data_IF_848393708312
#
_entry.id   IF_848393708312
#
_cell.length_a   1.000
_cell.length_b   1.000
_cell.length_c   1.000
_cell.angle_alpha   90.00
_cell.angle_beta   90.00
_cell.angle_gamma   90.00
#
_symmetry.space_group_name_H-M   'P 1'
#
loop_
_entity.id
_entity.type
_entity.pdbx_description
1 polymer ?
#
# COMPACT_ATOMS: atom_id res chain seq x y z
N UNK A 1 44.83 -27.88 14.49
CA UNK A 1 43.53 -28.21 14.53
C UNK A 1 42.98 -26.60 14.00
N UNK A 2 42.22 -27.03 12.62
CA UNK A 2 41.31 -25.92 11.81
C UNK A 2 40.19 -26.12 12.37
N UNK A 3 40.09 -25.35 12.90
CA UNK A 3 38.52 -24.74 12.82
C UNK A 3 37.24 -25.06 11.25
N UNK A 4 36.45 -25.82 11.44
CA UNK A 4 35.88 -25.43 9.93
C UNK A 4 35.13 -24.12 9.99
N UNK A 5 35.16 -23.24 9.24
CA UNK A 5 34.50 -21.83 8.75
C UNK A 5 32.49 -22.77 8.26
N UNK A 6 32.03 -22.31 9.91
CA UNK A 6 30.56 -21.97 9.62
C UNK A 6 30.03 -21.45 8.39
N UNK A 7 30.08 -22.11 6.78
CA UNK A 7 29.12 -21.47 5.99
C UNK A 7 27.66 -21.13 6.28
N UNK A 8 27.32 -20.25 7.13
CA UNK A 8 26.63 -20.23 7.27
C UNK A 8 25.12 -19.46 5.89
N UNK A 9 25.16 -20.47 5.10
CA UNK A 9 24.57 -20.14 3.99
C UNK A 9 22.41 -20.12 4.34
N UNK A 10 21.97 -19.77 5.48
CA UNK A 10 20.66 -18.62 5.29
C UNK A 10 20.35 -18.05 4.12
N UNK A 11 19.81 -19.07 3.39
CA UNK A 11 18.74 -19.11 2.16
C UNK A 11 17.59 -19.00 2.79
N UNK A 12 17.31 -17.30 3.42
CA UNK A 12 15.56 -17.57 3.88
C UNK A 12 14.72 -17.10 2.36
N UNK A 13 14.27 -18.57 2.60
CA UNK A 13 13.13 -18.56 1.34
C UNK A 13 11.83 -17.66 1.41
N UNK A 14 11.94 -16.61 0.74
CA UNK A 14 11.19 -15.66 0.54
C UNK A 14 9.33 -16.40 0.23
N UNK A 15 8.93 -16.00 1.13
CA UNK A 15 7.26 -16.43 0.86
C UNK A 15 6.99 -16.53 -0.56
N UNK A 16 6.05 -17.27 -1.05
CA UNK A 16 5.98 -16.88 -2.26
C UNK A 16 4.27 -16.67 -2.66
N UNK A 17 3.61 -16.25 -3.49
CA UNK A 17 2.85 -15.93 -3.46
C UNK A 17 2.05 -15.97 -5.26
N UNK A 18 0.90 -16.69 -5.81
CA UNK A 18 0.49 -16.93 -6.94
C UNK A 18 -0.94 -16.12 -6.58
N UNK A 19 -0.95 -15.08 -7.34
CA UNK A 19 -2.28 -14.31 -6.90
C UNK A 19 -3.51 -14.83 -8.53
N UNK A 20 -2.84 -15.38 -9.10
CA UNK A 20 -3.29 -16.07 -10.63
C UNK A 20 -4.65 -17.04 -10.66
N UNK A 21 -3.66 -17.85 -8.90
CA UNK A 21 -4.35 -19.26 -8.61
C UNK A 21 -5.54 -18.31 -7.45
N UNK A 22 -5.65 -16.87 -7.39
CA UNK A 22 -6.76 -16.24 -6.52
C UNK A 22 -6.43 -16.34 -4.83
N UNK A 23 -4.89 -16.76 -4.80
CA UNK A 23 -4.00 -16.62 -3.29
C UNK A 23 -4.26 -15.05 -3.17
N UNK A 24 -3.60 -14.60 -1.59
CA UNK A 24 -4.19 -13.63 -1.26
C UNK A 24 -3.21 -13.24 -0.19
N UNK A 25 -2.33 -11.88 0.35
CA UNK A 25 -1.55 -11.52 0.64
C UNK A 25 -2.33 -11.00 2.13
N UNK A 26 -2.34 -11.17 3.08
CA UNK A 26 -2.82 -10.72 4.46
C UNK A 26 -1.70 -9.65 4.90
N UNK A 27 -1.71 -8.78 5.63
CA UNK A 27 -0.97 -8.22 6.51
C UNK A 27 -1.56 -7.14 7.37
N UNK A 28 -0.89 -7.33 8.54
CA UNK A 28 -1.99 -6.56 10.11
C UNK A 28 -0.91 -5.49 10.52
N UNK A 29 -1.34 -3.97 10.34
CA UNK A 29 -0.66 -3.40 10.82
C UNK A 29 -1.51 -2.33 11.46
N UNK A 30 -1.06 -1.88 13.04
CA UNK A 30 -1.29 -0.85 13.62
C UNK A 30 -0.62 0.27 13.72
N UNK A 31 -1.70 1.41 13.69
CA UNK A 31 -0.96 2.79 13.51
C UNK A 31 -1.06 3.28 14.45
N UNK A 32 -0.18 4.41 15.26
CA UNK A 32 -1.09 5.06 16.31
C UNK A 32 -1.53 6.95 15.77
N UNK A 33 -2.44 7.13 16.10
CA UNK A 33 -3.36 8.27 15.67
C UNK A 33 -2.28 9.70 15.95
N UNK A 34 -1.73 10.13 15.14
CA UNK A 34 -1.65 11.45 14.55
C UNK A 34 -1.95 11.53 13.03
N UNK A 35 -2.84 10.78 12.37
CA UNK A 35 -2.58 10.23 10.70
C UNK A 35 -3.66 11.08 10.16
N UNK A 36 -3.26 12.02 8.70
CA UNK A 36 -4.62 12.70 8.29
C UNK A 36 -4.34 11.45 6.84
N UNK A 37 -3.56 11.10 6.39
CA UNK A 37 -3.68 10.62 4.98
C UNK A 37 -2.72 8.95 4.98
N UNK A 38 -3.60 8.09 4.36
CA UNK A 38 -2.28 7.32 4.04
C UNK A 38 -2.20 6.69 2.27
N UNK A 39 -1.08 5.77 2.20
CA UNK A 39 -1.00 5.11 1.08
C UNK A 39 -0.36 4.03 1.28
N UNK A 40 -0.43 3.31 0.54
CA UNK A 40 0.27 1.92 -0.13
C UNK A 40 0.59 1.24 -1.36
N UNK A 41 2.12 1.70 -1.52
CA UNK A 41 3.01 1.35 -2.10
C UNK A 41 3.39 -0.09 -2.53
N UNK A 42 3.43 -0.26 -3.58
CA UNK A 42 4.22 -2.05 -4.11
C UNK A 42 5.30 -1.36 -4.65
N UNK A 43 6.27 -1.70 -3.59
CA UNK A 43 7.75 -1.59 -4.12
C UNK A 43 8.62 -2.38 -4.86
N UNK A 44 9.36 -2.39 -6.11
CA UNK A 44 10.51 -3.27 -6.39
C UNK A 44 11.88 -2.38 -6.37
N UNK A 45 12.95 -3.05 -6.07
CA UNK A 45 14.29 -2.12 -6.14
C UNK A 45 14.56 -0.87 -5.42
N UNK A 46 13.57 -0.53 -4.50
CA UNK A 46 13.41 0.78 -4.00
C UNK A 46 12.41 1.59 -5.03
N UNK A 47 11.84 1.37 -5.67
CA UNK A 47 11.08 1.52 -6.72
C UNK A 47 9.49 1.48 -6.37
N UNK A 48 8.74 2.57 -6.29
CA UNK A 48 7.64 2.11 -6.67
C UNK A 48 6.75 1.98 -7.99
N UNK A 49 5.96 0.66 -8.09
CA UNK A 49 5.69 0.24 -9.23
C UNK A 49 4.24 0.26 -9.03
N UNK A 50 4.08 0.54 -7.93
CA UNK A 50 2.35 0.56 -8.09
C UNK A 50 1.89 0.87 -6.83
N UNK A 51 0.38 0.71 -6.59
CA UNK A 51 -0.75 1.23 -5.55
C UNK A 51 -1.71 -0.02 -5.20
N UNK A 52 -1.73 -0.49 -3.86
CA UNK A 52 -2.96 -1.01 -3.32
C UNK A 52 -3.99 0.22 -3.48
N UNK A 53 -4.68 -0.51 -4.63
CA UNK A 53 -5.90 0.77 -4.77
C UNK A 53 -7.00 1.35 -3.68
N UNK A 54 -7.22 0.26 -2.88
CA UNK A 54 -8.17 0.42 -1.35
C UNK A 54 -7.23 1.68 -0.38
N UNK A 55 -5.74 1.51 -0.55
CA UNK A 55 -5.07 2.59 0.46
C UNK A 55 -4.57 3.61 0.04
N UNK A 56 -4.95 3.85 -1.46
CA UNK A 56 -4.56 5.04 -2.20
C UNK A 56 -4.86 6.39 -2.00
N UNK A 57 -4.07 7.11 -0.85
CA UNK A 57 -4.42 8.58 -0.29
C UNK A 57 -5.98 8.67 0.13
N UNK A 58 -5.90 7.37 0.72
CA UNK A 58 -7.20 7.18 1.64
C UNK A 58 -6.99 8.36 2.94
N UNK A 59 -7.73 9.26 3.05
CA UNK A 59 -8.11 10.42 4.44
C UNK A 59 -8.50 9.40 5.33
N UNK A 60 -7.62 9.42 6.56
CA UNK A 60 -8.48 8.87 7.82
C UNK A 60 -9.43 9.57 8.64
N UNK A 61 -10.47 9.41 8.51
CA UNK A 61 -11.77 9.86 9.32
C UNK A 61 -11.68 10.29 10.64
N UNK A 62 -10.99 10.27 11.36
CA UNK A 62 -10.54 11.01 12.59
C UNK A 62 -9.22 11.10 12.61
N UNK A 63 -8.82 12.73 12.71
CA UNK A 63 -7.61 12.73 12.40
C UNK A 63 -7.65 14.45 13.94
N UNK A 64 -7.60 13.82 14.87
CA UNK A 64 -8.18 14.53 16.41
C UNK A 64 -7.43 14.99 17.37
N UNK A 65 -5.66 14.12 17.24
CA UNK A 65 -5.01 14.19 17.69
C UNK A 65 -5.03 13.25 19.11
N UNK A 66 -6.25 12.23 18.98
CA UNK A 66 -6.28 11.04 20.17
C UNK A 66 -5.29 10.43 20.03
N UNK A 67 -4.56 9.50 21.14
CA UNK A 67 -4.00 8.96 21.42
C UNK A 67 -4.00 7.25 21.08
N UNK A 68 -5.61 7.70 20.39
CA UNK A 68 -5.90 6.01 19.99
C UNK A 68 -5.26 5.09 18.64
N UNK A 69 -4.79 4.18 18.67
CA UNK A 69 -4.34 2.97 17.57
C UNK A 69 -5.36 2.52 16.61
N UNK A 70 -5.30 2.55 15.61
CA UNK A 70 -6.06 2.60 14.68
C UNK A 70 -5.64 0.81 14.11
N UNK A 71 -5.98 -0.25 13.83
CA UNK A 71 -5.96 -1.45 13.23
C UNK A 71 -6.22 -1.68 12.37
N UNK A 72 -5.22 -1.91 11.22
CA UNK A 72 -5.90 -1.77 9.24
C UNK A 72 -5.26 -3.37 9.06
N UNK A 73 -6.13 -3.84 8.14
CA UNK A 73 -6.08 -5.06 7.86
C UNK A 73 -5.64 -4.99 5.78
N UNK A 74 -4.78 -5.05 5.60
CA UNK A 74 -4.48 -5.40 4.12
C UNK A 74 -4.88 -6.09 3.72
N UNK A 75 -5.95 -6.54 2.81
CA UNK A 75 -5.85 -7.60 2.14
C UNK A 75 -5.73 -7.31 0.42
N UNK A 76 -4.70 -8.22 0.06
CA UNK A 76 -4.40 -7.28 -1.42
C UNK A 76 -4.03 -9.07 -2.26
N UNK A 77 -4.65 -8.69 -3.53
CA UNK A 77 -4.89 -9.66 -4.51
C UNK A 77 -3.73 -9.71 -5.63
N UNK A 78 -3.12 -9.06 -5.46
CA UNK A 78 -1.96 -9.00 -6.17
C UNK A 78 -1.86 -7.84 -7.27
N UNK A 79 -3.16 -7.06 -7.57
CA UNK A 79 -2.86 -6.25 -8.43
C UNK A 79 -3.05 -4.65 -8.06
N UNK A 80 -2.33 -3.89 -8.70
CA UNK A 80 -1.98 -2.55 -8.73
C UNK A 80 -2.26 -1.64 -9.74
N UNK A 81 -2.95 -0.38 -8.92
CA UNK A 81 -2.83 1.04 -9.59
C UNK A 81 -1.72 1.16 -10.22
N UNK A 82 -1.58 1.56 -11.26
CA UNK A 82 -0.47 2.39 -12.10
C UNK A 82 -0.20 4.04 -12.52
N UNK A 83 -1.77 4.22 -12.51
CA UNK A 83 -1.91 5.84 -13.11
C UNK A 83 -2.15 7.01 -12.12
N UNK A 84 -1.55 7.87 -11.61
CA UNK A 84 -1.53 8.38 -10.69
C UNK A 84 -1.98 10.00 -11.33
N UNK A 85 -1.86 10.77 -11.91
CA UNK A 85 -1.92 11.88 -11.74
C UNK A 85 -3.23 12.30 -12.88
N UNK A 86 -4.08 11.76 -13.06
CA UNK A 86 -5.30 12.24 -14.07
C UNK A 86 -6.20 12.01 -13.37
N UNK A 87 -6.08 10.55 -12.34
CA UNK A 87 -7.35 10.82 -11.29
C UNK A 87 -7.44 11.59 -10.13
N UNK A 88 -6.34 12.65 -10.27
CA UNK A 88 -6.76 13.53 -9.00
C UNK A 88 -6.96 14.79 -9.15
N UNK A 89 -7.48 15.61 -10.62
CA UNK A 89 -8.27 16.51 -10.70
C UNK A 89 -10.05 16.41 -10.28
N UNK A 90 -9.95 17.00 -9.08
CA UNK A 90 -11.76 17.13 -9.02
C UNK A 90 -12.17 17.96 -10.04
N UNK A 91 -12.06 18.17 -11.23
CA UNK A 91 -12.92 18.43 -11.71
C UNK A 91 -14.47 18.89 -11.46
N UNK A 92 -14.78 19.96 -11.46
CA UNK A 92 -16.44 19.79 -10.90
C UNK A 92 -17.11 19.06 -11.26
N UNK A 93 -16.53 18.80 -12.93
CA UNK A 93 -17.22 17.34 -13.94
C UNK A 93 -16.73 16.05 -13.11
N UNK A 94 -15.63 15.63 -12.56
CA UNK A 94 -15.17 14.69 -11.61
C UNK A 94 -15.71 14.44 -10.74
N UNK A 95 -16.02 15.66 -9.28
CA UNK A 95 -16.82 15.70 -8.43
C UNK A 95 -17.95 15.63 -8.38
N UNK A 96 -18.93 15.71 -9.53
CA UNK A 96 -20.05 15.44 -10.07
C UNK A 96 -20.66 13.89 -10.47
N UNK A 97 -19.61 13.46 -11.37
CA UNK A 97 -19.68 12.13 -11.47
C UNK A 97 -19.46 11.03 -9.91
N UNK A 98 -18.49 11.33 -9.29
CA UNK A 98 -18.66 10.71 -7.88
C UNK A 98 -19.43 11.03 -6.68
N UNK A 99 -20.42 12.17 -7.22
CA UNK A 99 -21.73 12.21 -6.43
C UNK A 99 -22.77 11.39 -7.37
N UNK A 100 -22.78 11.31 -8.70
CA UNK A 100 -23.30 10.69 -9.48
C UNK A 100 -23.24 9.09 -9.69
N UNK A 101 -21.85 8.79 -8.96
CA UNK A 101 -22.06 7.50 -9.08
C UNK A 101 -22.27 7.14 -7.71
N UNK A 102 -22.02 7.80 -6.54
CA UNK A 102 -22.71 7.42 -5.29
C UNK A 102 -24.34 7.59 -4.97
N UNK A 103 -25.15 8.31 -6.01
CA UNK A 103 -26.73 7.95 -6.06
C UNK A 103 -26.70 7.04 -6.89
N UNK A 104 -25.73 6.09 -7.57
CA UNK A 104 -25.69 4.25 -8.31
C UNK A 104 -25.18 3.54 -7.56
N UNK A 105 -24.91 3.80 -6.40
CA UNK A 105 -23.87 2.88 -5.72
C UNK A 105 -22.53 2.07 -6.18
N UNK A 106 -21.96 2.69 -7.41
CA UNK A 106 -20.80 2.42 -7.99
C UNK A 106 -19.95 3.33 -7.80
N UNK A 107 -18.88 2.48 -7.04
CA UNK A 107 -17.64 2.95 -6.39
C UNK A 107 -16.30 3.45 -7.64
N UNK A 108 -16.05 4.74 -7.63
CA UNK A 108 -14.94 4.88 -8.78
C UNK A 108 -13.71 3.78 -9.11
N UNK A 109 -13.92 3.23 -9.78
CA UNK A 109 -13.71 2.24 -10.36
C UNK A 109 -12.00 2.36 -10.91
N UNK A 110 -11.24 2.46 -9.89
CA UNK A 110 -9.73 2.96 -10.12
C UNK A 110 -9.50 1.46 -10.85
N UNK A 111 -9.28 1.56 -12.11
CA UNK A 111 -8.28 0.63 -13.11
C UNK A 111 -7.23 -0.26 -12.33
N UNK A 112 -7.21 -1.28 -12.25
CA UNK A 112 -5.83 -2.10 -11.56
C UNK A 112 -5.29 -3.13 -12.27
N UNK A 113 -4.40 -3.42 -12.11
CA UNK A 113 -3.35 -4.27 -13.39
C UNK A 113 -2.57 -5.32 -12.30
N UNK A 114 -2.91 -6.71 -12.98
CA UNK A 114 -2.02 -7.59 -12.19
C UNK A 114 -0.29 -7.16 -11.80
N UNK A 115 0.06 -7.31 -11.08
CA UNK A 115 2.00 -6.88 -10.62
C UNK A 115 2.20 -7.61 -11.03
N UNK A 116 3.52 -7.78 -12.13
CA UNK A 116 4.01 -8.84 -12.45
C UNK A 116 5.37 -9.98 -11.89
N UNK A 117 5.66 -10.59 -12.10
CA UNK A 117 6.38 -11.55 -11.45
C UNK A 117 7.47 -11.23 -10.80
N UNK A 118 8.05 -11.05 -9.81
CA UNK A 118 8.98 -10.53 -9.18
C UNK A 118 9.24 -10.60 -7.65
N UNK A 119 10.18 -9.90 -6.92
CA UNK A 119 10.63 -10.06 -5.35
C UNK A 119 9.96 -8.61 -5.01
N UNK A 120 9.14 -8.46 -4.25
CA UNK A 120 8.53 -7.21 -4.25
C UNK A 120 8.32 -7.02 -2.36
N UNK A 121 7.64 -5.51 -1.59
CA UNK A 121 7.81 -5.19 -0.61
C UNK A 121 6.61 -4.46 -1.13
N UNK A 122 5.46 -4.16 0.17
CA UNK A 122 4.38 -2.90 0.60
C UNK A 122 4.90 -2.15 1.66
N UNK A 123 5.02 -1.05 1.14
CA UNK A 123 5.52 0.21 1.89
C UNK A 123 4.06 0.61 2.18
N UNK A 124 3.94 1.23 3.56
CA UNK A 124 2.69 2.06 4.31
C UNK A 124 2.99 3.20 4.56
N UNK A 125 2.79 4.26 4.19
CA UNK A 125 2.94 5.68 4.64
C UNK A 125 1.95 6.16 5.32
N UNK A 126 1.42 7.22 6.33
CA UNK A 126 0.42 7.65 7.08
C UNK A 126 1.43 9.32 7.37
N UNK A 127 0.52 10.18 6.90
CA UNK A 127 0.72 11.60 6.79
C UNK A 127 0.55 11.71 8.09
N UNK A 128 1.50 12.33 9.16
CA UNK A 128 1.27 13.37 10.21
C UNK A 128 0.25 14.46 9.95
N UNK A 129 -0.47 14.78 11.43
CA UNK A 129 -1.50 15.33 11.55
C UNK A 129 -0.56 16.86 11.35
N UNK A 130 -1.48 17.28 10.09
CA UNK A 130 -1.03 18.80 10.09
C UNK A 130 0.47 18.51 8.79
N UNK A 131 0.64 17.61 8.17
CA UNK A 131 1.90 16.94 7.59
C UNK A 131 1.44 17.90 6.37
N UNK A 132 2.48 17.97 5.55
CA UNK A 132 2.71 18.55 4.08
C UNK A 132 2.99 17.44 3.33
N UNK A 133 1.96 16.76 2.01
CA UNK A 133 2.14 15.63 1.04
C UNK A 133 3.00 15.52 0.78
N UNK A 134 3.68 17.00 -0.01
CA UNK A 134 4.60 17.19 -0.62
C UNK A 134 6.14 16.81 0.41
N UNK A 135 5.98 17.06 1.47
CA UNK A 135 7.25 16.76 2.12
C UNK A 135 7.27 15.68 2.94
N UNK A 136 9.05 14.53 2.51
CA UNK A 136 8.80 13.58 2.58
C UNK A 136 8.74 13.31 4.55
N UNK A 137 9.37 14.15 5.03
CA UNK A 137 9.59 14.30 6.82
C UNK A 137 8.41 14.07 7.42
N UNK A 138 7.10 14.71 6.49
CA UNK A 138 5.77 14.43 7.32
C UNK A 138 4.84 13.63 6.92
N UNK A 139 5.88 12.22 6.75
CA UNK A 139 5.34 10.90 6.14
C UNK A 139 5.86 9.74 7.18
N UNK A 140 5.11 8.77 8.12
CA UNK A 140 5.89 8.17 8.57
C UNK A 140 5.74 6.59 7.57
N UNK A 141 6.10 6.21 7.75
CA UNK A 141 6.78 4.87 7.06
C UNK A 141 6.86 3.43 7.57
N UNK A 142 6.29 2.56 7.22
CA UNK A 142 6.54 0.93 7.57
C UNK A 142 6.33 -0.03 6.16
N UNK A 143 7.69 -0.76 5.88
CA UNK A 143 7.79 -1.84 5.19
C UNK A 143 7.30 -3.29 5.52
N UNK A 144 6.86 -3.57 4.77
CA UNK A 144 6.57 -5.35 4.93
C UNK A 144 7.51 -6.13 4.85
N UNK A 145 7.52 -7.24 4.80
CA UNK A 145 8.64 -8.62 4.91
C UNK A 145 8.75 -8.41 3.08
N UNK A 146 9.78 -8.65 2.31
CA UNK A 146 9.54 -9.00 0.99
C UNK A 146 9.30 -10.48 0.83
N UNK A 147 8.15 -10.63 -0.40
CA UNK A 147 7.74 -11.65 -0.96
C UNK A 147 7.96 -11.79 -2.32
N UNK A 148 7.93 -13.09 -2.77
CA UNK A 148 7.97 -13.37 -4.50
C UNK A 148 6.35 -13.54 -4.80
N UNK A 149 6.51 -12.55 -5.96
CA UNK A 149 4.93 -12.99 -6.77
C UNK A 149 5.72 -14.07 -8.25
N UNK A 150 4.86 -14.75 -7.74
CA UNK A 150 4.61 -16.20 -9.33
C UNK A 150 3.26 -16.25 -9.92
N UNK A 151 3.87 -16.44 -10.81
CA UNK A 151 2.64 -17.19 -12.29
C UNK A 151 2.49 -18.13 -12.09
#
# INVERSE_FOLDING_TARGET
>A
MKRPEKTDSNSTSLTSYNFDLGEKLHLYVRLGSPTALLKCELMKDDKVVGYVSRFHNAWVPRNDNSHDNYDYSINWNGHVARDYRKSLSPSAAAAAAAVAADEKGLPPTIKTYPAEPGVYHLRLSALKIFGNAEVNEDWETWNSFEFKIVG
#
